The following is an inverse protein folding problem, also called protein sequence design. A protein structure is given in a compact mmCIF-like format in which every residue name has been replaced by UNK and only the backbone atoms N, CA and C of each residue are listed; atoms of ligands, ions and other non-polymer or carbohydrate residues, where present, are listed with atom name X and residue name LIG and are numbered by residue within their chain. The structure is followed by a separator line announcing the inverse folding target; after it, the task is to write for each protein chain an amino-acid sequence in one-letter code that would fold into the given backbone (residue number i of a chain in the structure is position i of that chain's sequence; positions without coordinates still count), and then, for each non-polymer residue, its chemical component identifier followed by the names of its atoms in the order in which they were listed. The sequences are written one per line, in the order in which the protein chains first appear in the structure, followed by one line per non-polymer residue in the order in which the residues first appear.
data_IF_941457529939
#
_entry.id   IF_941457529939
#
_cell.length_a   1.000
_cell.length_b   1.000
_cell.length_c   1.000
_cell.angle_alpha   90.00
_cell.angle_beta   90.00
_cell.angle_gamma   90.00
#
_symmetry.space_group_name_H-M   'P 1'
#
loop_
_entity.id
_entity.type
_entity.pdbx_description
1 polymer ?
#
# COMPACT_ATOMS: atom_id res chain seq x y z
N UNK A 1 -21.31 -4.92 13.80
CA UNK A 1 -20.80 -3.02 13.35
C UNK A 1 -19.42 -3.27 12.79
N UNK A 2 -18.69 -2.91 11.87
CA UNK A 2 -17.65 -2.40 11.43
C UNK A 2 -17.17 -1.30 10.70
N UNK A 3 -17.68 -0.05 11.32
CA UNK A 3 -17.53 0.95 10.48
C UNK A 3 -15.70 1.35 10.88
N UNK A 4 -15.41 1.75 10.03
CA UNK A 4 -14.26 2.61 10.44
C UNK A 4 -13.03 1.68 9.90
N UNK A 5 -12.56 1.47 8.43
CA UNK A 5 -11.07 1.51 8.21
C UNK A 5 -10.75 1.98 6.91
N UNK A 6 -11.07 3.28 6.56
CA UNK A 6 -10.74 3.26 5.29
C UNK A 6 -9.54 3.87 4.36
N UNK A 7 -8.40 3.23 5.15
CA UNK A 7 -7.33 3.26 4.27
C UNK A 7 -6.44 2.24 5.15
N UNK A 8 -6.05 1.31 4.37
CA UNK A 8 -4.81 0.14 5.18
C UNK A 8 -3.16 0.62 4.77
N UNK A 9 -3.17 1.23 3.71
CA UNK A 9 -2.03 1.56 3.56
C UNK A 9 -1.57 2.66 3.12
N UNK A 10 -0.73 3.67 3.22
CA UNK A 10 -0.71 5.15 2.56
C UNK A 10 1.07 5.14 2.02
N UNK A 11 1.38 5.57 1.07
CA UNK A 11 2.81 5.91 0.74
C UNK A 11 2.67 7.47 0.27
N UNK A 12 3.32 8.09 1.51
CA UNK A 12 4.20 9.56 1.61
C UNK A 12 4.97 9.99 1.13
N UNK A 13 5.54 11.23 0.69
CA UNK A 13 6.44 11.64 0.25
C UNK A 13 7.07 12.39 1.17
N UNK A 14 8.29 12.10 1.48
CA UNK A 14 9.42 12.90 2.21
C UNK A 14 10.68 13.75 1.37
N UNK A 15 11.34 14.70 1.77
CA UNK A 15 11.98 15.28 1.32
C UNK A 15 13.54 14.40 0.37
N UNK A 16 13.64 13.17 1.36
CA UNK A 16 14.37 11.83 0.34
C UNK A 16 13.99 10.71 0.18
N UNK A 17 12.53 10.51 0.16
CA UNK A 17 12.21 9.27 -0.77
C UNK A 17 10.80 9.31 0.03
N UNK A 18 10.15 7.99 0.28
CA UNK A 18 8.78 7.48 0.69
C UNK A 18 9.01 6.81 1.87
N UNK A 19 8.05 7.30 2.13
CA UNK A 19 7.39 6.17 3.61
C UNK A 19 6.26 5.69 3.47
N UNK A 20 5.92 4.51 3.77
CA UNK A 20 5.33 3.36 3.64
C UNK A 20 4.46 3.69 5.51
N UNK A 21 3.08 3.80 5.48
CA UNK A 21 2.67 3.94 6.71
C UNK A 21 1.47 3.06 6.58
N UNK A 22 1.43 2.39 7.50
CA UNK A 22 0.12 1.07 7.74
C UNK A 22 -0.81 1.84 8.42
N UNK A 23 -2.03 1.13 8.90
CA UNK A 23 -3.02 1.37 9.50
C UNK A 23 -2.58 0.77 11.18
N UNK A 24 -2.42 1.41 12.18
CA UNK A 24 -2.10 1.59 13.73
C UNK A 24 -2.48 -0.69 13.78
N UNK A 25 -3.69 -0.66 13.74
CA UNK A 25 -4.45 -2.01 13.70
C UNK A 25 -4.28 -2.97 13.44
N UNK A 26 -3.26 -2.85 12.17
CA UNK A 26 -2.57 -4.19 11.66
C UNK A 26 -0.98 -3.77 11.86
N UNK A 27 -0.53 -2.58 12.02
CA UNK A 27 1.08 -2.78 12.22
C UNK A 27 0.83 -3.06 13.88
N UNK A 28 0.01 -3.05 14.54
CA UNK A 28 0.19 -3.89 15.62
C UNK A 28 0.32 -5.26 15.90
N UNK A 29 -0.81 -5.95 14.79
CA UNK A 29 -0.90 -7.06 14.55
C UNK A 29 0.50 -8.18 13.21
N UNK A 30 1.10 -7.67 12.83
CA UNK A 30 2.49 -7.38 12.29
C UNK A 30 3.33 -8.55 12.89
N UNK A 31 3.27 -9.90 12.61
CA UNK A 31 4.04 -11.11 13.05
C UNK A 31 5.52 -10.60 12.25
N UNK A 32 6.59 -10.63 12.93
CA UNK A 32 8.03 -10.57 12.40
C UNK A 32 8.29 -11.27 11.04
N UNK A 33 7.74 -12.70 10.98
CA UNK A 33 7.62 -13.08 9.55
C UNK A 33 6.66 -12.50 8.60
N UNK A 34 5.63 -12.15 8.69
CA UNK A 34 4.75 -11.13 7.52
C UNK A 34 5.65 -9.69 6.96
N UNK A 35 6.24 -9.10 7.97
CA UNK A 35 7.35 -7.61 8.41
C UNK A 35 8.10 -7.92 6.97
N UNK A 36 9.04 -9.64 7.20
CA UNK A 36 10.43 -10.11 6.49
C UNK A 36 9.29 -10.33 4.79
N UNK A 37 8.73 -10.42 5.10
CA UNK A 37 8.00 -10.72 3.54
C UNK A 37 7.77 -9.35 2.84
N UNK A 38 7.29 -8.58 3.66
CA UNK A 38 6.04 -7.47 3.35
C UNK A 38 7.62 -6.46 3.19
N UNK A 39 8.56 -5.83 3.73
CA UNK A 39 9.82 -5.40 3.64
C UNK A 39 10.63 -4.94 2.40
N UNK A 40 10.77 -6.01 1.19
CA UNK A 40 11.28 -5.68 0.10
C UNK A 40 10.32 -5.28 -1.32
N UNK A 41 9.32 -5.76 -0.57
CA UNK A 41 8.28 -5.25 -2.10
C UNK A 41 7.56 -3.60 -1.80
N UNK A 42 7.46 -3.25 -0.19
CA UNK A 42 7.42 -1.97 -0.20
C UNK A 42 8.38 -1.46 -0.40
N UNK A 43 9.92 -1.52 -0.57
CA UNK A 43 11.07 -1.20 -0.69
C UNK A 43 11.22 -0.43 -2.25
N UNK A 44 10.82 -1.94 -2.91
CA UNK A 44 10.75 -2.15 -4.57
C UNK A 44 9.29 -0.89 -5.04
N UNK A 45 8.48 -0.63 -4.00
CA UNK A 45 7.00 -0.12 -4.38
C UNK A 45 7.28 0.86 -4.41
N UNK A 46 8.22 1.56 -3.06
CA UNK A 46 8.45 3.28 -2.91
C UNK A 46 9.71 3.65 -3.68
N UNK A 47 10.68 2.87 -4.07
CA UNK A 47 11.58 3.03 -5.51
C UNK A 47 11.06 3.37 -6.79
N UNK A 48 10.42 2.75 -7.07
CA UNK A 48 9.54 2.71 -8.72
C UNK A 48 8.24 3.83 -8.41
N UNK A 49 7.49 4.59 -7.17
CA UNK A 49 6.63 5.19 -6.70
C UNK A 49 7.77 6.76 -6.50
N UNK A 50 9.01 6.63 -6.50
CA UNK A 50 9.92 7.72 -6.49
C UNK A 50 10.25 8.92 -7.74
N UNK A 51 9.78 8.06 -8.55
CA UNK A 51 9.93 8.28 -9.93
C UNK A 51 8.64 9.03 -10.43
N UNK A 52 7.90 9.70 -9.60
CA UNK A 52 6.60 10.32 -9.41
C UNK A 52 6.37 11.60 -8.75
N UNK A 53 7.40 11.24 -7.63
CA UNK A 53 7.68 12.62 -6.53
C UNK A 53 7.70 14.10 -7.21
N UNK A 54 8.45 14.45 -7.95
CA UNK A 54 8.66 15.61 -8.73
C UNK A 54 7.80 15.65 -9.52
N UNK A 55 6.55 15.29 -9.56
CA UNK A 55 5.32 15.36 -10.17
C UNK A 55 3.89 15.23 -9.46
N UNK A 56 4.34 15.13 -8.58
CA UNK A 56 2.69 14.83 -6.95
C UNK A 56 2.73 16.51 -6.46
N UNK A 57 1.69 16.43 -6.16
CA UNK A 57 1.60 18.34 -5.52
C UNK A 57 0.73 17.73 -4.67
N UNK A 58 0.86 16.37 -4.10
CA UNK A 58 0.25 16.12 -2.85
C UNK A 58 1.22 15.48 -1.83
N UNK A 59 1.11 15.12 -0.72
CA UNK A 59 2.20 14.77 -0.01
C UNK A 59 2.07 13.09 0.08
N UNK A 60 0.76 12.35 0.03
CA UNK A 60 0.29 11.22 -0.32
C UNK A 60 0.46 10.48 -1.99
N UNK A 61 0.85 9.98 -2.45
CA UNK A 61 1.33 9.84 -3.62
C UNK A 61 0.51 8.51 -4.08
N UNK A 62 0.01 7.40 -3.06
CA UNK A 62 -0.84 6.20 -3.30
C UNK A 62 -1.29 6.05 -1.99
N UNK A 63 -2.94 5.62 -2.11
CA UNK A 63 -3.73 4.77 -1.13
C UNK A 63 -3.71 3.72 -1.18
N UNK A 64 -3.81 2.80 -0.35
CA UNK A 64 -4.39 1.45 -0.89
C UNK A 64 -5.54 0.83 0.41
N UNK A 65 -6.68 0.25 0.07
CA UNK A 65 -7.66 -0.30 0.70
C UNK A 65 -8.32 -1.63 0.34
N UNK A 66 -8.11 -2.38 1.53
CA UNK A 66 -8.75 -3.60 1.17
C UNK A 66 -10.56 -3.71 1.99
N UNK A 67 -11.54 -3.77 0.56
CA UNK A 67 -12.63 -3.38 0.59
C UNK A 67 -13.06 -4.90 1.39
N UNK A 68 -14.36 -5.24 1.70
CA UNK A 68 -15.31 -6.05 2.80
C UNK A 68 -15.24 -7.67 1.51
N UNK A 69 -14.82 -7.68 0.49
CA UNK A 69 -15.02 -8.54 -0.52
C UNK A 69 -13.39 -9.30 -0.28
N UNK A 70 -12.43 -8.59 0.32
CA UNK A 70 -11.16 -9.02 0.26
C UNK A 70 -10.31 -8.39 -1.48
N UNK A 71 -11.19 -7.99 -1.91
CA UNK A 71 -10.34 -7.01 -3.18
C UNK A 71 -9.47 -6.00 -2.67
N UNK A 72 -8.45 -5.48 -3.69
CA UNK A 72 -7.88 -3.89 -3.44
C UNK A 72 -8.43 -2.79 -4.36
N UNK A 73 -8.56 -1.93 -3.53
CA UNK A 73 -8.60 -0.99 -4.26
C UNK A 73 -7.30 -0.43 -4.18
N UNK A 74 -6.43 0.07 -4.95
CA UNK A 74 -5.47 0.86 -5.27
C UNK A 74 -5.88 2.55 -6.16
N UNK A 75 -5.93 3.22 -4.89
CA UNK A 75 -6.17 4.87 -5.98
C UNK A 75 -4.42 5.72 -5.72
N UNK A 76 -4.24 6.04 -7.24
CA UNK A 76 -2.44 6.99 -7.33
C UNK A 76 -3.86 8.62 -7.10
N UNK A 77 -2.97 9.35 -6.55
CA UNK A 77 -2.88 11.18 -6.04
C UNK A 77 -3.33 11.37 -8.09
N UNK A 78 -4.18 11.90 -7.62
CA UNK A 78 -4.86 12.98 -8.89
C UNK A 78 -3.71 13.36 -9.99
N UNK A 79 -3.74 13.22 -10.76
CA UNK A 79 -2.61 13.83 -12.03
C UNK A 79 -1.15 12.81 -12.63
N UNK A 80 -1.19 11.81 -11.45
CA UNK A 80 -0.29 10.89 -11.96
C UNK A 80 -0.78 9.76 -13.26
N UNK A 81 -2.17 9.20 -13.34
CA UNK A 81 -2.09 8.26 -14.36
C UNK A 81 -1.79 9.06 -15.79
N UNK A 82 -1.47 10.28 -16.10
CA UNK A 82 -0.67 10.91 -17.38
C UNK A 82 0.69 10.58 -17.74
N UNK A 83 1.43 9.75 -16.34
CA UNK A 83 2.80 9.73 -16.24
C UNK A 83 3.17 8.36 -16.39
N UNK A 84 2.20 7.40 -16.28
CA UNK A 84 2.02 5.84 -16.19
C UNK A 84 1.79 5.25 -17.50
N UNK A 85 3.00 4.70 -18.05
CA UNK A 85 2.21 4.25 -18.92
C UNK A 85 1.61 2.34 -18.73
N UNK A 86 0.57 2.09 -19.60
CA UNK A 86 -0.42 0.75 -19.84
C UNK A 86 0.38 0.08 -18.52
N UNK A 87 1.48 -0.28 -19.39
CA UNK A 87 2.42 -1.37 -18.71
C UNK A 87 3.07 -0.79 -17.23
N UNK A 88 3.39 -0.06 -16.95
CA UNK A 88 4.04 0.42 -15.70
C UNK A 88 2.59 0.49 -14.42
N UNK A 89 1.29 0.86 -14.94
CA UNK A 89 0.48 1.04 -14.36
C UNK A 89 0.06 -0.09 -13.66
N UNK A 90 -0.14 -1.12 -14.37
CA UNK A 90 -0.94 -2.80 -14.34
C UNK A 90 0.21 -3.66 -13.86
N UNK A 91 1.77 -3.87 -13.47
CA UNK A 91 2.99 -5.00 -13.58
C UNK A 91 3.58 -3.81 -12.54
N UNK A 92 3.82 -2.60 -12.37
CA UNK A 92 4.58 -2.05 -11.17
C UNK A 92 3.31 -1.59 -9.90
N UNK A 93 2.61 -0.80 -10.15
CA UNK A 93 1.49 -0.75 -9.35
C UNK A 93 0.36 -1.57 -9.08
N UNK A 94 -0.14 -2.00 -9.93
CA UNK A 94 -1.24 -3.16 -9.64
C UNK A 94 -0.74 -4.33 -8.82
N UNK A 95 -0.10 -5.01 -9.53
CA UNK A 95 0.77 -6.42 -9.32
C UNK A 95 1.69 -6.43 -8.08
N UNK A 96 2.49 -5.22 -7.80
CA UNK A 96 2.61 -4.96 -6.50
C UNK A 96 2.03 -4.69 -5.18
N UNK A 97 0.95 -4.03 -5.60
CA UNK A 97 0.36 -3.26 -4.76
C UNK A 97 -0.73 -4.74 -4.05
N UNK A 98 -1.10 -5.72 -4.91
CA UNK A 98 -1.69 -6.85 -4.70
C UNK A 98 -1.29 -7.95 -3.80
N UNK A 99 0.16 -8.10 -4.08
CA UNK A 99 1.08 -8.98 -3.12
C UNK A 99 1.33 -8.30 -1.75
N UNK A 100 1.33 -6.98 -1.63
CA UNK A 100 1.33 -6.71 -0.36
C UNK A 100 0.12 -6.68 0.55
N UNK A 101 -0.97 -6.72 -0.52
CA UNK A 101 -2.43 -6.55 0.08
C UNK A 101 -2.33 -8.72 0.48
N UNK A 102 -2.30 -9.24 -0.11
CA UNK A 102 -2.43 -10.37 0.10
C UNK A 102 -1.75 -11.15 1.41
N UNK A 103 -0.44 -9.97 1.64
CA UNK A 103 0.39 -10.52 3.07
C UNK A 103 -0.51 -9.49 3.89
N UNK A 104 -1.13 -8.84 4.10
CA UNK A 104 -1.85 -7.95 5.21
C UNK A 104 -3.18 -8.28 5.01
N UNK A 105 -3.63 -8.94 4.47
CA UNK A 105 -5.45 -9.92 4.66
C UNK A 105 -4.64 -10.96 5.37
N UNK A 106 -3.64 -12.10 5.22
CA UNK A 106 -3.28 -12.61 6.34
C UNK A 106 -2.86 -12.66 7.47
N UNK A 107 -2.66 -11.42 7.89
CA UNK A 107 -2.10 -10.59 9.26
C UNK A 107 -3.61 -9.96 10.11
N UNK A 108 -4.56 -9.90 9.04
CA UNK A 108 -5.83 -9.50 9.25
C UNK A 108 -6.86 -11.11 10.01
N UNK A 109 -6.50 -11.82 9.28
CA UNK A 109 -7.35 -12.89 9.51
C UNK A 109 -6.64 -13.59 10.63
N UNK A 110 -5.27 -13.89 10.62
CA UNK A 110 -4.73 -14.04 11.93
C UNK A 110 -4.95 -13.43 12.55
N UNK A 111 -5.50 -12.37 13.00
CA UNK A 111 -5.90 -11.52 14.02
C UNK A 111 -7.54 -12.09 14.46
N UNK A 112 -7.99 -12.07 13.45
CA UNK A 112 -9.63 -12.59 13.75
C UNK A 112 -9.97 -14.19 13.89
N UNK A 113 -8.90 -15.27 13.44
CA UNK A 113 -8.87 -16.57 13.97
C UNK A 113 -8.49 -16.37 15.34
N UNK A 114 -7.43 -15.61 16.49
CA UNK A 114 -6.90 -15.91 17.87
C UNK A 114 -7.97 -14.92 18.71
N UNK A 115 -9.42 -14.39 18.31
CA UNK A 115 -10.42 -13.99 19.07
C UNK A 115 -11.32 -14.88 19.02
#
# INVERSE_FOLDING_TARGET
MLNELWYLLLFDLKDNGIDFVLHEKIAANMLPYYEEMLRPLVASWAENLSFYQDFSKHPTILTGKILDNNELEIMLIEGLGQYTDVYTKYQIIFESGKLIADILIKVMDHYTLQR
#
